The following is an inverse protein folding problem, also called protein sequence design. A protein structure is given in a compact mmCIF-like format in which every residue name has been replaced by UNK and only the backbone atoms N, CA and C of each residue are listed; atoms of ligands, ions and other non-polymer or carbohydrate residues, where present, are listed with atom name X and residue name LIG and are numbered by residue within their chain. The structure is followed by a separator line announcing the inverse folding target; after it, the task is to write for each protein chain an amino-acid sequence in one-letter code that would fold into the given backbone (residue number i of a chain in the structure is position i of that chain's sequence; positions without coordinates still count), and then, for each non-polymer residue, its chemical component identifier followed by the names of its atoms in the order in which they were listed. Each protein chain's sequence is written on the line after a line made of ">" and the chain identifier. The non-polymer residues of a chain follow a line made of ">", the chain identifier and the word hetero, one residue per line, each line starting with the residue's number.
data_IF_759432606585
#
_entry.id   IF_759432606585
#
_cell.length_a   1.000
_cell.length_b   1.000
_cell.length_c   1.000
_cell.angle_alpha   90.00
_cell.angle_beta   90.00
_cell.angle_gamma   90.00
#
_symmetry.space_group_name_H-M   'P 1'
#
loop_
_entity.id
_entity.type
_entity.pdbx_description
1 polymer ?
#
# COMPACT_ATOMS: atom_id res chain seq x y z
N UNK A 1 -13.24 -3.00 10.77
CA UNK A 1 -12.71 -4.48 11.23
C UNK A 1 -11.60 -4.15 10.32
N UNK A 2 -10.30 -4.64 11.15
CA UNK A 2 -8.75 -4.29 10.10
C UNK A 2 -8.54 -5.90 8.87
N UNK A 3 -9.50 -6.18 8.52
CA UNK A 3 -9.36 -7.23 7.43
C UNK A 3 -8.44 -6.73 5.97
N UNK A 4 -8.89 -5.54 5.89
CA UNK A 4 -7.94 -4.93 4.70
C UNK A 4 -6.77 -4.57 4.72
N UNK A 5 -6.75 -3.63 6.02
CA UNK A 5 -5.54 -2.93 6.42
C UNK A 5 -4.63 -4.13 6.87
N UNK A 6 -4.87 -5.19 7.36
CA UNK A 6 -3.94 -6.36 7.67
C UNK A 6 -3.48 -6.95 6.12
N UNK A 7 -4.38 -7.35 5.19
CA UNK A 7 -3.84 -7.01 3.89
C UNK A 7 -2.87 -6.46 3.21
N UNK A 8 -3.07 -4.84 3.28
CA UNK A 8 -2.30 -3.82 2.66
C UNK A 8 -0.81 -4.11 3.64
N UNK A 9 -1.23 -4.49 5.33
CA UNK A 9 0.19 -4.75 5.71
C UNK A 9 1.09 -5.99 5.33
N UNK A 10 0.46 -6.92 4.98
CA UNK A 10 0.92 -8.04 4.40
C UNK A 10 1.73 -7.94 3.31
N UNK A 11 1.41 -7.50 2.55
CA UNK A 11 1.75 -6.89 1.34
C UNK A 11 2.94 -6.07 0.96
N UNK A 12 2.89 -5.12 2.01
CA UNK A 12 3.72 -4.33 2.28
C UNK A 12 5.07 -5.34 2.60
N UNK A 13 5.08 -6.21 3.51
CA UNK A 13 5.84 -6.65 4.35
C UNK A 13 6.18 -7.81 3.01
N UNK A 14 6.07 -8.00 2.75
CA UNK A 14 6.28 -9.27 1.31
C UNK A 14 7.07 -8.51 0.24
N UNK A 15 6.53 -7.32 -0.17
CA UNK A 15 7.41 -6.46 -1.01
C UNK A 15 8.46 -5.99 -0.89
N UNK A 16 8.46 -5.52 0.32
CA UNK A 16 9.68 -4.86 0.91
C UNK A 16 10.25 -5.43 1.95
N UNK A 17 10.03 -6.31 2.24
CA UNK A 17 10.80 -7.24 3.37
C UNK A 17 11.14 -6.49 4.57
N UNK A 18 10.54 -5.70 5.03
CA UNK A 18 10.22 -5.26 6.41
C UNK A 18 9.61 -5.91 7.05
N UNK A 19 9.59 -5.28 8.28
CA UNK A 19 8.80 -6.31 9.47
C UNK A 19 7.46 -5.70 9.64
N UNK A 20 6.94 -6.24 10.13
CA UNK A 20 5.30 -5.74 11.01
C UNK A 20 5.36 -4.67 11.31
N UNK A 21 6.06 -4.83 12.31
CA UNK A 21 6.06 -3.40 13.37
C UNK A 21 6.12 -2.12 12.78
N UNK A 22 6.96 -2.33 11.77
CA UNK A 22 7.55 -1.04 11.06
C UNK A 22 6.29 -0.44 10.26
N UNK A 23 5.50 -1.16 9.50
CA UNK A 23 4.80 -1.54 8.66
C UNK A 23 2.95 -0.38 9.82
N UNK A 24 3.41 1.14 9.70
CA UNK A 24 2.41 2.26 10.74
C UNK A 24 1.76 3.32 9.78
N UNK A 25 0.50 3.48 10.02
CA UNK A 25 -0.08 3.93 9.71
C UNK A 25 0.75 5.38 8.56
N UNK A 26 1.59 5.93 9.54
CA UNK A 26 2.39 7.32 9.15
C UNK A 26 3.82 7.26 8.37
N UNK A 27 3.81 5.97 8.18
CA UNK A 27 5.20 5.29 7.76
C UNK A 27 5.47 5.79 6.26
N UNK A 28 6.15 6.42 5.54
CA UNK A 28 6.38 6.95 4.01
C UNK A 28 7.01 5.45 3.51
N UNK A 29 6.56 5.27 2.24
CA UNK A 29 7.35 4.07 1.62
C UNK A 29 8.81 4.08 1.40
N UNK A 30 8.90 5.32 0.90
CA UNK A 30 10.52 5.87 0.57
C UNK A 30 11.37 5.88 1.78
N UNK A 31 10.79 7.03 2.92
CA UNK A 31 11.66 7.74 3.74
C UNK A 31 11.70 6.67 4.80
N UNK A 32 10.97 5.46 5.34
CA UNK A 32 10.67 4.74 6.84
C UNK A 32 11.08 3.56 6.13
N UNK A 33 10.42 3.06 4.99
CA UNK A 33 10.03 1.41 4.62
C UNK A 33 11.67 1.56 3.52
N UNK A 34 12.05 2.49 3.06
CA UNK A 34 12.83 2.20 2.19
C UNK A 34 12.56 1.72 1.06
N UNK A 35 11.83 1.89 0.45
CA UNK A 35 11.31 1.55 -0.96
C UNK A 35 11.44 2.36 -1.93
N UNK A 36 12.39 1.97 -3.27
CA UNK A 36 12.52 2.63 -4.62
C UNK A 36 11.33 2.91 -5.22
N UNK A 37 11.25 3.75 -6.26
CA UNK A 37 10.39 3.91 -7.25
C UNK A 37 10.01 2.49 -8.24
N UNK A 38 10.99 1.45 -8.11
CA UNK A 38 10.76 0.34 -8.45
C UNK A 38 9.41 -0.59 -7.43
N UNK A 39 9.95 -0.39 -6.68
CA UNK A 39 9.29 -1.20 -5.14
C UNK A 39 7.83 -0.40 -4.95
N UNK A 40 7.83 0.83 -5.52
CA UNK A 40 6.51 1.48 -5.10
C UNK A 40 5.89 0.92 -6.52
N UNK A 41 5.61 1.07 -7.60
CA UNK A 41 5.23 0.30 -9.05
C UNK A 41 5.08 -1.16 -8.02
N UNK A 42 5.77 -1.59 -8.14
CA UNK A 42 5.37 -3.53 -8.03
C UNK A 42 4.70 -3.08 -6.65
N UNK A 43 4.41 -2.31 -5.64
CA UNK A 43 3.63 -2.71 -4.66
C UNK A 43 2.43 -2.24 -5.12
N UNK A 44 2.18 -1.45 -6.14
CA UNK A 44 1.08 -0.42 -6.65
C UNK A 44 0.16 -1.85 -7.25
N UNK A 45 1.40 -2.62 -8.01
CA UNK A 45 0.80 -3.72 -8.74
C UNK A 45 0.19 -4.74 -7.72
N UNK A 46 0.72 -5.41 -6.66
CA UNK A 46 0.24 -6.01 -5.92
C UNK A 46 -1.22 -5.29 -5.17
N UNK A 47 -1.16 -4.43 -4.93
CA UNK A 47 -2.28 -3.94 -4.44
C UNK A 47 -3.79 -4.30 -5.73
N UNK A 48 -3.46 -4.20 -6.37
CA UNK A 48 -4.09 -3.66 -8.35
C UNK A 48 -4.68 -5.24 -7.86
N UNK A 49 -3.58 -6.31 -8.11
CA UNK A 49 -4.11 -7.79 -8.19
C UNK A 49 -5.22 -8.15 -6.90
N UNK A 50 -4.54 -8.10 -5.66
CA UNK A 50 -4.75 -8.95 -4.32
C UNK A 50 -6.13 -8.17 -4.27
N UNK A 51 -6.85 -6.61 -4.52
CA UNK A 51 -7.80 -6.33 -4.53
C UNK A 51 -8.74 -5.96 -5.44
N UNK A 52 -8.43 -6.72 -6.58
CA UNK A 52 -8.98 -6.17 -7.89
C UNK A 52 -9.34 -5.10 -8.40
N UNK A 53 -8.50 -3.92 -8.46
CA UNK A 53 -9.21 -2.80 -8.66
C UNK A 53 -7.90 -2.38 -9.56
N UNK A 54 -8.17 -1.32 -10.02
CA UNK A 54 -7.34 -0.38 -10.88
C UNK A 54 -6.87 1.15 -10.24
N UNK A 55 -5.31 0.95 -10.31
CA UNK A 55 -4.91 2.24 -9.49
C UNK A 55 -4.08 3.37 -10.79
N UNK A 56 -4.64 4.39 -10.96
CA UNK A 56 -3.74 4.91 -12.20
C UNK A 56 -2.78 5.88 -11.22
N UNK A 57 -1.50 6.28 -12.24
CA UNK A 57 -0.52 6.72 -11.70
C UNK A 57 -0.82 8.13 -11.04
N UNK A 58 -1.58 8.67 -11.10
CA UNK A 58 -1.48 9.82 -10.44
C UNK A 58 -2.21 9.30 -9.32
N UNK A 59 -3.18 8.28 -9.38
CA UNK A 59 -2.88 8.32 -7.61
C UNK A 59 -2.52 7.80 -7.12
N UNK A 60 -1.54 7.15 -7.24
CA UNK A 60 -0.45 5.93 -7.20
C UNK A 60 0.75 6.83 -6.45
N UNK A 61 1.00 8.10 -6.94
CA UNK A 61 2.23 8.90 -6.57
C UNK A 61 1.52 9.99 -5.91
N UNK A 62 -0.06 9.55 -5.21
CA UNK A 62 -0.12 10.63 -4.05
C UNK A 62 -0.25 9.86 -2.82
N UNK A 63 -0.20 8.43 -2.84
CA UNK A 63 0.21 7.02 -1.99
C UNK A 63 1.19 7.13 -1.36
N UNK A 64 1.60 7.60 -0.71
CA UNK A 64 3.05 7.85 0.04
C UNK A 64 3.14 7.01 1.48
N UNK A 65 2.35 7.40 2.21
CA UNK A 65 2.36 6.38 3.44
C UNK A 65 1.52 5.39 3.10
N UNK A 66 1.99 4.72 4.24
CA UNK A 66 1.01 3.04 4.62
C UNK A 66 -0.56 3.72 4.66
N UNK A 67 -0.98 4.72 5.50
CA UNK A 67 -2.53 5.47 6.15
C UNK A 67 -3.29 5.55 4.42
N UNK A 68 -2.17 6.52 3.61
CA UNK A 68 -2.89 7.25 2.47
C UNK A 68 -3.32 5.91 1.71
N UNK A 69 -2.38 4.71 1.30
CA UNK A 69 -2.59 3.46 0.84
C UNK A 69 -4.11 2.87 0.87
N UNK A 70 -4.03 2.93 3.03
CA UNK A 70 -4.98 1.83 2.94
C UNK A 70 -6.48 2.80 3.05
N UNK A 71 -6.23 4.06 3.23
CA UNK A 71 -7.36 5.06 2.88
C UNK A 71 -8.21 4.98 1.77
N UNK A 72 -7.10 5.17 0.86
CA UNK A 72 -7.37 5.09 -1.07
C UNK A 72 -7.96 3.22 -1.25
N UNK A 73 -7.46 2.08 -0.78
CA UNK A 73 -8.19 0.78 -0.89
C UNK A 73 -9.51 1.24 -0.39
N UNK A 74 -9.57 1.23 0.86
CA UNK A 74 -10.74 1.43 1.84
C UNK A 74 -11.61 2.31 0.50
N UNK A 75 -11.91 3.19 0.44
CA UNK A 75 -12.31 3.91 -0.91
C UNK A 75 -12.98 2.85 -1.88
N UNK A 76 -11.62 2.53 -2.34
CA UNK A 76 -12.13 1.69 -3.85
C UNK A 76 -13.28 0.49 -3.55
N UNK A 77 -12.74 0.01 -2.67
CA UNK A 77 -13.27 -1.03 -2.58
C UNK A 77 -14.78 -1.35 -2.12
N UNK A 78 -15.22 0.39 -1.26
CA UNK A 78 -16.40 0.60 -0.62
C UNK A 78 -17.39 1.08 -2.01
N UNK A 79 -16.67 1.58 -3.08
CA UNK A 79 -17.32 2.02 -4.14
C UNK A 79 -17.91 1.06 -4.99
N UNK A 80 -16.95 0.00 -4.93
CA UNK A 80 -16.97 -1.20 -5.99
C UNK A 80 -18.52 -1.88 -5.97
#
# INVERSE_FOLDING_TARGET
>A
MAALEEKVKQIIVDQLGVDANEVTPEASFIDDLGADSLDTVELVMAFEEEFDIEIPDEDAEKMTTVGMAVEYLKKKKSDA
#
